data_IF_168773818937
#
_entry.id   IF_168773818937
#
_cell.length_a   1.000
_cell.length_b   1.000
_cell.length_c   1.000
_cell.angle_alpha   90.00
_cell.angle_beta   90.00
_cell.angle_gamma   90.00
#
_symmetry.space_group_name_H-M   'P 1'
#
loop_
_entity.id
_entity.type
_entity.pdbx_description
1 polymer ?
#
# COMPACT_ATOMS: atom_id res chain seq x y z
N UNK A 1 0.24 -28.42 -1.69
CA UNK A 1 0.25 -27.04 -1.78
C UNK A 1 0.91 -26.54 -0.85
N UNK A 2 1.32 -26.46 0.27
CA UNK A 2 1.68 -25.36 0.98
C UNK A 2 3.56 -25.30 0.74
N UNK A 3 3.85 -26.34 0.28
CA UNK A 3 5.56 -26.15 -0.04
C UNK A 3 5.71 -25.36 -1.67
N UNK A 4 4.52 -25.72 -2.05
CA UNK A 4 4.72 -24.98 -3.61
C UNK A 4 4.33 -23.44 -3.36
N UNK A 5 3.20 -23.12 -2.43
CA UNK A 5 3.07 -21.58 -1.92
C UNK A 5 4.50 -20.79 -1.27
N UNK A 6 5.12 -21.55 -0.35
CA UNK A 6 6.82 -21.03 0.09
C UNK A 6 7.28 -21.37 -0.76
N UNK A 7 7.67 -21.73 -1.42
CA UNK A 7 8.22 -21.58 -3.26
C UNK A 7 8.01 -20.44 -4.25
N UNK A 8 6.73 -20.09 -3.99
CA UNK A 8 6.55 -19.14 -4.93
C UNK A 8 6.73 -18.14 -4.27
N UNK A 9 6.85 -17.88 -3.16
CA UNK A 9 6.63 -16.62 -1.76
C UNK A 9 8.16 -16.12 -1.95
N UNK A 10 8.81 -17.48 -1.88
CA UNK A 10 10.48 -17.04 -1.33
C UNK A 10 10.46 -16.43 -3.16
N UNK A 11 10.24 -17.08 -4.58
CA UNK A 11 10.64 -16.68 -5.47
C UNK A 11 10.50 -15.37 -5.69
N UNK A 12 8.88 -14.91 -5.37
CA UNK A 12 7.80 -13.82 -5.43
C UNK A 12 8.98 -12.52 -5.07
N UNK A 13 9.30 -12.73 -3.78
CA UNK A 13 10.13 -11.95 -2.63
C UNK A 13 11.53 -11.68 -3.28
N UNK A 14 12.17 -12.54 -3.38
CA UNK A 14 13.76 -12.18 -4.07
C UNK A 14 13.38 -11.05 -5.60
N UNK A 15 12.47 -11.63 -6.40
CA UNK A 15 12.32 -11.10 -7.41
C UNK A 15 11.96 -9.35 -7.27
N UNK A 16 10.79 -9.47 -6.03
CA UNK A 16 10.03 -7.84 -5.41
C UNK A 16 11.67 -7.30 -4.96
N UNK A 17 12.32 -7.74 -4.05
CA UNK A 17 13.62 -6.91 -3.30
C UNK A 17 14.65 -6.62 -4.28
N UNK A 18 15.07 -7.28 -5.56
CA UNK A 18 15.49 -7.12 -6.39
C UNK A 18 15.14 -5.94 -7.51
N UNK A 19 13.79 -5.98 -7.29
CA UNK A 19 13.21 -4.14 -8.41
C UNK A 19 13.28 -3.25 -7.77
N UNK A 20 12.67 -3.37 -6.49
CA UNK A 20 12.65 -2.36 -5.45
C UNK A 20 14.35 -1.54 -5.26
N UNK A 21 15.03 -2.59 -5.30
CA UNK A 21 16.77 -1.89 -5.06
C UNK A 21 17.19 -1.10 -6.22
N UNK A 22 16.63 -2.02 -7.36
CA UNK A 22 16.77 -1.19 -8.73
C UNK A 22 16.08 0.38 -8.89
N UNK A 23 14.75 0.29 -8.67
CA UNK A 23 13.78 1.22 -8.92
C UNK A 23 14.55 2.16 -7.33
N UNK A 24 14.72 1.64 -5.82
CA UNK A 24 15.50 2.73 -5.14
C UNK A 24 16.90 3.85 -5.15
N UNK A 25 17.84 2.84 -6.23
CA UNK A 25 19.06 3.46 -6.57
C UNK A 25 19.07 4.33 -8.06
N UNK A 26 17.74 4.28 -8.50
CA UNK A 26 17.85 4.60 -9.81
C UNK A 26 17.08 6.17 -9.33
N UNK A 27 16.03 6.12 -8.39
CA UNK A 27 15.55 7.21 -7.67
C UNK A 27 16.24 8.28 -7.00
N UNK A 28 17.34 7.75 -6.34
CA UNK A 28 18.42 8.02 -5.56
C UNK A 28 19.29 8.84 -6.79
N UNK A 29 20.07 8.03 -7.83
CA UNK A 29 20.83 8.69 -9.36
C UNK A 29 20.06 10.22 -9.53
N UNK A 30 18.81 10.05 -9.81
CA UNK A 30 17.64 11.19 -10.46
C UNK A 30 18.13 12.25 -8.99
N UNK A 31 17.85 12.02 -8.41
CA UNK A 31 18.49 13.37 -7.34
C UNK A 31 19.32 13.24 -7.16
N UNK A 32 20.71 13.02 -7.26
CA UNK A 32 21.98 13.31 -7.12
C UNK A 32 22.59 13.52 -8.75
N UNK A 33 21.90 13.53 -9.74
CA UNK A 33 21.87 14.17 -10.82
C UNK A 33 21.31 15.31 -10.74
N UNK A 34 20.32 15.79 -10.13
CA UNK A 34 19.84 16.86 -10.33
C UNK A 34 18.92 17.13 -11.56
N UNK A 35 18.71 15.90 -12.41
CA UNK A 35 17.66 16.10 -12.87
C UNK A 35 15.85 16.06 -12.00
N UNK A 36 16.11 15.79 -11.43
CA UNK A 36 14.60 15.85 -10.53
C UNK A 36 15.25 17.07 -9.63
N UNK A 37 14.23 18.01 -10.15
CA UNK A 37 14.59 19.48 -9.54
C UNK A 37 13.43 19.55 -8.17
N UNK A 38 13.86 19.51 -6.98
CA UNK A 38 13.21 19.98 -5.98
C UNK A 38 12.76 21.66 -6.12
N UNK A 39 11.91 22.07 -7.05
CA UNK A 39 11.44 23.19 -7.23
C UNK A 39 10.36 24.07 -6.16
N UNK A 40 10.72 24.79 -5.12
CA UNK A 40 9.97 25.35 -4.40
C UNK A 40 8.82 25.96 -4.75
N UNK A 41 7.43 25.51 -4.43
CA UNK A 41 6.13 26.96 -4.88
C UNK A 41 5.78 27.22 -3.39
N UNK A 42 6.35 28.70 -2.93
CA UNK A 42 5.63 29.37 -1.72
C UNK A 42 4.03 29.94 -1.67
N UNK A 43 3.69 29.22 -0.79
CA UNK A 43 2.64 29.82 -0.51
C UNK A 43 1.52 28.70 0.20
N UNK A 44 1.50 28.02 1.30
CA UNK A 44 0.59 28.04 2.43
C UNK A 44 1.24 27.70 3.68
N UNK A 45 1.79 28.59 4.46
CA UNK A 45 1.68 28.06 6.09
C UNK A 45 0.08 28.19 6.55
N UNK A 46 -0.09 27.43 7.75
CA UNK A 46 -0.70 26.77 8.29
C UNK A 46 -1.40 26.38 7.72
N UNK A 47 -1.14 24.44 8.49
CA UNK A 47 -2.59 23.57 8.11
C UNK A 47 -2.57 22.64 6.74
N UNK A 48 -1.79 22.34 5.89
CA UNK A 48 -1.73 20.95 5.18
C UNK A 48 -0.70 20.22 5.17
N UNK A 49 -1.97 19.10 6.42
CA UNK A 49 -1.46 17.74 5.85
C UNK A 49 -1.92 17.29 4.39
N UNK A 50 -1.01 17.51 3.82
CA UNK A 50 -1.57 17.17 2.38
C UNK A 50 -2.84 16.25 2.20
N UNK A 51 -3.65 17.11 1.64
CA UNK A 51 -5.09 15.60 1.40
C UNK A 51 -4.80 14.58 0.42
N UNK A 52 -3.43 14.23 -0.01
CA UNK A 52 -2.84 12.92 -0.37
C UNK A 52 -2.80 11.89 0.82
N UNK A 53 -1.86 12.31 1.91
CA UNK A 53 -1.56 11.77 3.01
C UNK A 53 -2.68 11.08 4.13
N UNK A 54 -3.99 12.11 4.01
CA UNK A 54 -5.25 11.68 5.07
C UNK A 54 -5.68 10.71 4.39
N UNK A 55 -5.73 10.60 2.49
CA UNK A 55 -6.24 9.83 1.78
C UNK A 55 -5.66 8.39 1.67
N UNK A 56 -4.24 8.58 1.35
CA UNK A 56 -3.96 7.30 1.31
C UNK A 56 -3.54 6.75 2.38
N UNK A 57 -3.37 7.10 3.45
CA UNK A 57 -3.44 6.43 4.80
C UNK A 57 -4.87 5.90 5.11
N UNK A 58 -6.02 6.80 4.91
CA UNK A 58 -7.23 6.14 4.81
C UNK A 58 -7.45 5.15 3.92
N UNK A 59 -6.77 4.93 2.80
CA UNK A 59 -6.87 3.36 1.65
C UNK A 59 -6.13 2.48 2.45
N UNK A 60 -4.45 2.81 2.90
CA UNK A 60 -4.27 1.89 3.19
C UNK A 60 -4.78 1.03 4.33
N UNK A 61 -4.92 2.04 5.75
CA UNK A 61 -6.15 1.28 6.96
C UNK A 61 -6.71 0.83 6.85
N UNK A 62 -7.82 0.86 5.47
CA UNK A 62 -8.76 0.07 5.15
C UNK A 62 -8.54 -1.39 4.13
N UNK A 63 -7.36 -0.86 3.77
CA UNK A 63 -7.07 -2.08 2.66
C UNK A 63 -6.25 -3.24 4.06
N UNK A 64 -5.28 -2.32 5.15
CA UNK A 64 -5.06 -3.57 6.37
C UNK A 64 -6.35 -4.26 7.29
N UNK A 65 -7.13 -3.38 7.14
CA UNK A 65 -7.97 -3.86 7.98
C UNK A 65 -8.84 -5.08 7.45
N UNK A 66 -9.27 -5.00 6.34
CA UNK A 66 -9.62 -6.05 5.27
C UNK A 66 -8.65 -7.40 5.18
N UNK A 67 -7.51 -6.97 5.03
CA UNK A 67 -6.84 -8.37 5.60
C UNK A 67 -6.36 -8.67 6.61
N UNK A 68 -6.91 -8.26 7.42
CA UNK A 68 -7.04 -8.70 9.01
C UNK A 68 -7.85 -9.23 9.16
N UNK A 69 -9.37 -8.75 8.48
CA UNK A 69 -10.83 -9.49 8.35
C UNK A 69 -11.14 -10.98 7.05
N UNK A 70 -9.96 -11.08 6.76
CA UNK A 70 -9.90 -12.68 5.39
C UNK A 70 -10.59 -13.77 5.98
N UNK A 71 -9.57 -13.96 7.39
CA UNK A 71 -10.67 -15.26 7.44
C UNK A 71 -11.80 -15.25 8.01
N UNK A 72 -12.35 -14.09 8.55
CA UNK A 72 -13.83 -14.38 9.31
C UNK A 72 -14.17 -14.37 8.06
N UNK A 73 -13.71 -12.92 6.82
CA UNK A 73 -15.22 -13.40 5.81
C UNK A 73 -15.13 -14.80 4.92
N UNK A 74 -13.93 -15.75 5.28
CA UNK A 74 -13.88 -16.68 4.48
C UNK A 74 -14.80 -17.38 5.74
N UNK A 75 -14.77 -18.04 6.55
CA UNK A 75 -16.09 -18.38 7.34
C UNK A 75 -17.19 -17.92 7.12
N UNK A 76 -17.63 -16.82 7.00
CA UNK A 76 -18.84 -16.34 6.97
C UNK A 76 -19.31 -16.65 5.28
N UNK A 77 -18.29 -16.59 4.44
CA UNK A 77 -19.37 -17.08 3.26
C UNK A 77 -19.43 -18.60 3.25
N UNK A 78 -18.23 -19.27 3.79
CA UNK A 78 -18.28 -20.59 4.13
C UNK A 78 -20.01 -21.73 4.67
N UNK A 79 -20.20 -20.52 5.45
CA UNK A 79 -21.46 -20.77 6.47
C UNK A 79 -22.57 -20.19 5.30
N UNK A 80 -22.42 -19.06 4.04
CA UNK A 80 -23.72 -18.93 3.56
C UNK A 80 -23.28 -20.12 2.26
N UNK A 81 -22.74 -20.67 2.00
CA UNK A 81 -22.57 -21.48 1.14
C UNK A 81 -23.06 -22.93 1.63
N UNK A 82 -22.93 -23.12 2.69
CA UNK A 82 -23.70 -24.50 3.58
C UNK A 82 -24.68 -24.22 3.88
N UNK A 83 -25.33 -23.13 3.96
CA UNK A 83 -26.92 -23.08 4.76
C UNK A 83 -27.94 -22.24 4.15
N UNK A 84 -27.11 -21.30 3.38
CA UNK A 84 -28.57 -20.29 2.65
C UNK A 84 -29.23 -21.23 1.76
N UNK A 85 -30.03 -19.67 1.13
CA UNK A 85 -30.39 -20.39 -0.32
C UNK A 85 -30.03 -20.41 -1.28
N UNK A 86 -30.15 -21.00 -2.50
CA UNK A 86 -29.40 -21.08 -3.72
C UNK A 86 -28.91 -20.32 -4.39
N UNK A 87 -29.13 -19.01 -4.49
CA UNK A 87 -29.14 -17.43 -4.65
C UNK A 87 -27.86 -17.08 -4.16
N UNK A 88 -28.07 -17.27 -2.71
CA UNK A 88 -27.23 -16.79 -1.92
C UNK A 88 -25.99 -17.61 -1.94
N UNK A 89 -26.12 -18.54 -1.83
CA UNK A 89 -24.84 -19.85 -2.36
C UNK A 89 -24.42 -19.58 -3.45
N UNK A 90 -24.79 -18.96 -4.71
CA UNK A 90 -24.03 -18.87 -5.69
C UNK A 90 -23.51 -17.89 -5.70
N UNK A 91 -23.36 -16.62 -5.14
CA UNK A 91 -22.95 -15.62 -5.14
C UNK A 91 -22.24 -15.53 -4.18
N UNK A 92 -21.94 -16.09 -2.94
CA UNK A 92 -20.72 -16.54 -2.25
C UNK A 92 -19.97 -17.71 -2.26
N UNK A 93 -20.13 -18.11 -3.06
CA UNK A 93 -19.17 -19.43 -3.97
C UNK A 93 -18.22 -18.65 -4.72
N UNK A 94 -19.11 -17.61 -5.53
CA UNK A 94 -18.35 -17.07 -6.54
C UNK A 94 -17.26 -16.22 -6.04
N UNK A 95 -17.65 -14.97 -4.99
CA UNK A 95 -17.02 -14.42 -4.18
C UNK A 95 -15.89 -14.67 -3.42
N UNK A 96 -16.31 -16.43 -3.24
CA UNK A 96 -15.15 -16.61 -2.03
C UNK A 96 -13.97 -17.68 -3.15
N UNK A 97 -14.09 -17.67 -4.50
CA UNK A 97 -13.57 -18.36 -5.70
C UNK A 97 -12.67 -16.83 -6.24
N UNK A 98 -13.26 -15.56 -6.19
CA UNK A 98 -12.86 -14.58 -6.92
C UNK A 98 -11.53 -14.35 -5.51
N UNK A 99 -11.57 -13.90 -4.41
CA UNK A 99 -10.87 -14.08 -3.13
C UNK A 99 -9.86 -15.00 -2.58
N UNK A 100 -10.26 -16.05 -3.49
CA UNK A 100 -8.92 -17.27 -2.75
C UNK A 100 -8.43 -17.42 -4.22
N UNK A 101 -8.80 -16.31 -5.43
CA UNK A 101 -7.49 -16.27 -6.56
C UNK A 101 -6.22 -15.69 -6.29
N UNK A 102 -5.55 -16.45 -6.76
CA UNK A 102 -3.82 -15.64 -6.66
C UNK A 102 -3.91 -14.22 -7.29
N UNK A 103 -4.83 -13.79 -8.50
CA UNK A 103 -4.94 -12.25 -8.50
C UNK A 103 -5.10 -11.24 -7.68
N UNK A 104 -6.47 -11.56 -6.64
CA UNK A 104 -6.78 -10.99 -5.55
C UNK A 104 -5.89 -10.64 -4.76
N UNK A 105 -5.58 -12.25 -4.47
CA UNK A 105 -4.43 -11.98 -3.12
C UNK A 105 -3.29 -11.07 -3.61
N UNK A 106 -2.87 -11.54 -5.23
CA UNK A 106 -1.51 -10.81 -5.04
C UNK A 106 -2.19 -9.15 -5.16
N UNK A 107 -3.09 -8.73 -5.99
CA UNK A 107 -3.16 -7.01 -6.23
C UNK A 107 -3.26 -6.52 -4.87
N UNK A 108 -4.19 -7.53 -3.81
CA UNK A 108 -4.30 -7.10 -2.32
C UNK A 108 -2.89 -6.52 -1.82
N UNK A 109 -2.18 -7.41 -1.37
CA UNK A 109 -0.89 -7.30 -1.06
C UNK A 109 -0.13 -6.40 -1.86
N UNK A 110 0.23 -6.40 -3.12
CA UNK A 110 0.35 -5.57 -4.01
C UNK A 110 0.21 -4.18 -3.42
N UNK A 111 -1.14 -3.98 -3.28
CA UNK A 111 -1.62 -2.66 -3.16
C UNK A 111 -1.06 -1.75 -1.52
N UNK A 112 -0.90 -2.87 -0.77
CA UNK A 112 -1.17 -2.84 0.65
C UNK A 112 0.54 -2.19 0.67
N UNK A 113 1.96 -2.94 -0.07
CA UNK A 113 2.87 -2.55 -0.27
C UNK A 113 3.39 -1.30 -0.86
N UNK A 114 2.83 -1.00 -1.79
CA UNK A 114 2.59 0.20 -2.80
C UNK A 114 2.20 1.20 -1.92
N UNK A 115 1.34 1.32 -1.17
CA UNK A 115 0.80 1.99 -0.83
C UNK A 115 1.51 2.58 0.96
N UNK A 116 2.13 1.64 1.26
CA UNK A 116 3.08 1.55 2.28
C UNK A 116 3.82 2.61 2.45
N UNK A 117 4.75 2.28 1.11
CA UNK A 117 6.05 2.61 0.81
C UNK A 117 5.34 3.95 0.32
N UNK A 118 4.47 4.58 -0.20
CA UNK A 118 3.93 5.93 -0.38
C UNK A 118 3.75 6.76 0.58
N UNK A 119 3.12 6.08 1.71
CA UNK A 119 2.46 6.81 2.96
C UNK A 119 3.83 7.44 3.26
N UNK A 120 4.89 6.05 4.00
CA UNK A 120 6.76 6.21 4.30
C UNK A 120 7.06 7.38 3.94
N UNK A 121 7.10 7.60 2.39
CA UNK A 121 7.45 8.32 1.49
C UNK A 121 7.24 10.20 1.71
N UNK A 122 5.89 9.86 1.69
CA UNK A 122 4.72 11.39 1.74
C UNK A 122 5.26 12.07 3.10
N UNK A 123 5.16 11.19 4.05
CA UNK A 123 5.92 11.36 5.61
C UNK A 123 6.94 12.21 6.03
N UNK A 124 7.86 11.31 5.08
CA UNK A 124 9.40 12.18 4.64
C UNK A 124 9.65 13.01 4.05
N UNK A 125 8.93 13.65 3.33
CA UNK A 125 9.16 14.45 2.62
C UNK A 125 8.51 16.13 3.24
N UNK A 126 7.14 15.19 3.93
CA UNK A 126 6.65 16.55 4.75
C UNK A 126 7.24 16.86 6.09
N UNK A 127 7.72 16.22 6.53
CA UNK A 127 8.85 16.07 7.93
C UNK A 127 10.35 17.17 7.43
N UNK A 128 11.03 16.88 6.28
CA UNK A 128 11.82 17.24 5.73
C UNK A 128 11.05 18.69 5.42
N UNK A 129 9.90 19.06 4.96
CA UNK A 129 9.76 19.75 4.49
C UNK A 129 8.98 21.13 5.87
N UNK A 130 8.67 20.54 6.73
CA UNK A 130 8.38 21.19 8.22
C UNK A 130 9.67 21.70 8.78
N UNK A 131 10.54 20.73 8.87
CA UNK A 131 12.19 21.01 9.23
C UNK A 131 12.81 22.63 8.67
N UNK A 132 13.05 22.54 7.35
CA UNK A 132 13.29 24.02 6.67
C UNK A 132 12.85 25.10 6.99
N UNK A 133 11.33 24.64 6.93
CA UNK A 133 10.08 26.11 7.30
C UNK A 133 10.87 26.63 8.90
N UNK A 134 11.21 25.26 9.79
CA UNK A 134 10.97 25.89 10.95
C UNK A 134 12.73 27.09 11.52
N UNK A 135 13.51 26.22 10.77
CA UNK A 135 14.79 26.83 10.80
C UNK A 135 14.89 28.50 9.97
N UNK A 136 14.21 28.31 8.92
CA UNK A 136 14.22 29.63 8.29
C UNK A 136 13.22 30.17 9.06
N UNK A 137 12.44 30.28 10.15
CA UNK A 137 11.44 31.59 10.74
C UNK A 137 12.18 31.45 12.12
N UNK A 138 13.01 30.90 12.56
CA UNK A 138 14.14 30.97 13.44
C UNK A 138 15.65 32.31 13.13
N UNK A 139 15.55 32.52 12.05
CA UNK A 139 16.15 32.80 11.76
C UNK A 139 15.95 34.80 11.25
N UNK A 140 14.88 35.00 11.74
CA UNK A 140 14.30 36.40 11.65
C UNK A 140 14.09 36.83 12.82
#
# INVERSE_FOLDING_TARGET
>A
MERLAALFAKKCRKRHDQLRDIELSHIIELIDSGELKTGKVKNQVETLQCPGDTRWGSHLASLNRLMMMLESIYVVLQDIIKFDNLTQRSEADEIYNAMASVEFVFILHFMIEMLGITDDLCQVLQYQSHDILNECNWCH
#
